data_IF_902213970103
#
_entry.id   IF_902213970103
#
_cell.length_a   1.000
_cell.length_b   1.000
_cell.length_c   1.000
_cell.angle_alpha   90.00
_cell.angle_beta   90.00
_cell.angle_gamma   90.00
#
_symmetry.space_group_name_H-M   'P 1'
#
loop_
_entity.id
_entity.type
_entity.pdbx_description
1 polymer ?
#
# COMPACT_ATOMS: atom_id res chain seq x y z
N UNK A 1 -6.49 -21.92 -2.71
CA UNK A 1 -5.85 -20.65 -3.53
C UNK A 1 -6.38 -19.95 -4.72
N UNK A 2 -6.61 -18.86 -5.19
CA UNK A 2 -7.57 -18.30 -6.45
C UNK A 2 -7.28 -18.83 -7.86
N UNK A 3 -7.93 -18.58 -8.39
CA UNK A 3 -7.59 -18.73 -9.95
C UNK A 3 -5.49 -18.14 -10.59
N UNK A 4 -5.96 -17.09 -9.58
CA UNK A 4 -4.18 -16.21 -10.08
C UNK A 4 -3.62 -16.94 -9.44
N UNK A 5 -3.21 -17.50 -8.21
CA UNK A 5 -2.45 -18.51 -7.46
C UNK A 5 -2.35 -19.89 -8.44
N UNK A 6 -2.87 -20.35 -8.73
CA UNK A 6 -3.43 -21.57 -9.64
C UNK A 6 -2.74 -21.85 -11.08
N UNK A 7 -2.85 -20.58 -11.57
CA UNK A 7 -2.22 -20.15 -13.02
C UNK A 7 -0.48 -19.29 -13.11
N UNK A 8 -0.05 -19.59 -11.51
CA UNK A 8 1.01 -19.06 -11.70
C UNK A 8 0.97 -16.90 -12.04
N UNK A 9 -0.02 -16.53 -12.19
CA UNK A 9 -0.34 -15.10 -11.93
C UNK A 9 0.61 -14.56 -10.64
N UNK A 10 0.08 -14.95 -9.99
CA UNK A 10 1.08 -15.04 -8.23
C UNK A 10 2.14 -15.56 -8.11
N UNK A 11 3.47 -15.33 -8.59
CA UNK A 11 4.47 -15.99 -8.81
C UNK A 11 5.76 -15.81 -7.85
N UNK A 12 5.59 -15.00 -6.41
CA UNK A 12 6.45 -14.45 -5.57
C UNK A 12 5.67 -13.72 -4.38
N UNK A 13 6.36 -14.31 -3.50
CA UNK A 13 6.23 -13.79 -1.89
C UNK A 13 7.15 -13.31 -0.91
N UNK A 14 7.01 -12.32 -0.34
CA UNK A 14 7.58 -12.47 0.76
C UNK A 14 7.18 -12.35 2.28
N UNK A 15 6.74 -13.38 3.34
CA UNK A 15 6.89 -13.40 4.65
C UNK A 15 4.75 -14.12 4.20
N UNK A 16 4.69 -14.92 3.32
CA UNK A 16 3.12 -14.99 3.73
C UNK A 16 2.81 -15.85 4.60
N UNK A 17 3.50 -16.71 4.76
CA UNK A 17 3.40 -17.63 6.01
C UNK A 17 2.66 -17.23 7.08
N UNK A 18 3.08 -15.97 7.59
CA UNK A 18 2.20 -15.19 8.50
C UNK A 18 1.19 -14.58 8.64
N UNK A 19 0.67 -14.33 7.37
CA UNK A 19 -0.76 -13.91 6.61
C UNK A 19 -1.58 -15.58 6.77
N UNK A 20 -0.87 -16.70 6.11
CA UNK A 20 -1.81 -17.55 6.09
C UNK A 20 -1.85 -17.91 7.75
N UNK A 21 -1.09 -18.36 8.43
CA UNK A 21 -1.36 -18.86 9.79
C UNK A 21 -2.37 -17.64 10.56
N UNK A 22 -2.15 -16.26 10.25
CA UNK A 22 -3.58 -15.41 11.19
C UNK A 22 -4.66 -15.97 10.22
N UNK A 23 -5.24 -15.99 8.69
CA UNK A 23 -5.98 -16.39 8.58
C UNK A 23 -6.62 -17.94 8.59
N UNK A 24 -5.85 -18.73 8.73
CA UNK A 24 -5.96 -20.65 9.32
C UNK A 24 -6.35 -20.39 10.93
N UNK A 25 -5.94 -19.15 11.48
CA UNK A 25 -6.24 -19.44 13.03
C UNK A 25 -7.14 -18.09 14.01
N UNK A 26 -7.84 -17.60 12.16
CA UNK A 26 -9.05 -17.23 12.07
C UNK A 26 -8.63 -15.70 13.18
N UNK A 27 -7.34 -15.11 13.19
CA UNK A 27 -6.83 -13.98 13.57
C UNK A 27 -7.24 -12.85 12.64
N UNK A 28 -6.90 -11.70 13.27
CA UNK A 28 -7.24 -10.46 12.39
C UNK A 28 -6.06 -10.51 11.19
N UNK A 29 -6.16 -10.09 10.04
CA UNK A 29 -5.31 -9.50 9.00
C UNK A 29 -6.16 -8.65 7.88
N UNK A 30 -5.15 -7.69 7.13
CA UNK A 30 -5.49 -6.77 6.26
C UNK A 30 -4.91 -7.05 5.19
N UNK A 31 -5.55 -6.32 4.08
CA UNK A 31 -4.80 -6.02 2.41
C UNK A 31 -4.64 -4.73 2.27
N UNK A 32 -3.65 -4.04 1.40
CA UNK A 32 -3.57 -2.62 1.49
C UNK A 32 -3.25 -3.09 0.41
N UNK A 33 -4.02 -1.88 -0.94
CA UNK A 33 -4.16 -1.85 -2.59
C UNK A 33 -3.96 -0.48 -2.60
N UNK A 34 -3.30 0.01 -3.99
CA UNK A 34 -3.58 1.38 -4.12
C UNK A 34 -3.57 1.55 -5.74
N UNK A 35 -4.44 3.30 -5.51
CA UNK A 35 -4.22 3.13 -7.18
C UNK A 35 -3.95 4.66 -7.39
N UNK A 36 -3.08 5.05 -8.37
CA UNK A 36 -2.71 6.42 -8.79
C UNK A 36 -3.65 7.07 -9.74
N UNK A 37 -4.76 7.94 -9.59
CA UNK A 37 -5.75 8.96 -10.41
C UNK A 37 -5.09 9.08 -11.66
N UNK A 38 -4.52 8.55 -12.56
CA UNK A 38 -3.40 8.91 -13.72
C UNK A 38 -4.55 8.71 -15.02
N UNK A 39 -5.50 7.59 -15.01
CA UNK A 39 -6.11 7.63 -16.12
C UNK A 39 -6.77 6.67 -16.08
N UNK A 40 -7.81 5.56 -17.53
CA UNK A 40 -8.64 4.79 -16.62
C UNK A 40 -8.00 3.05 -16.30
N UNK A 41 -8.85 2.75 -15.84
CA UNK A 41 -8.74 1.43 -15.30
C UNK A 41 -8.33 0.80 -16.18
N UNK A 42 -7.86 -0.67 -16.11
CA UNK A 42 -7.08 -1.68 -17.07
C UNK A 42 -6.58 -3.04 -16.26
N UNK A 43 -6.88 -4.38 -17.22
CA UNK A 43 -6.92 -5.39 -16.68
C UNK A 43 -5.92 -5.64 -15.49
N UNK A 44 -4.40 -4.55 -15.67
CA UNK A 44 -3.04 -5.02 -14.28
C UNK A 44 -3.78 -4.71 -13.28
N UNK A 45 -4.90 -3.65 -12.99
CA UNK A 45 -5.62 -3.02 -11.79
C UNK A 45 -6.74 -3.90 -11.24
N UNK A 46 -6.95 -4.88 -12.28
CA UNK A 46 -8.48 -6.09 -11.97
C UNK A 46 -7.80 -7.27 -11.66
N UNK A 47 -6.52 -7.10 -11.84
CA UNK A 47 -5.63 -8.37 -11.42
C UNK A 47 -5.83 -8.33 -9.81
N UNK A 48 -5.11 -6.78 -9.01
CA UNK A 48 -4.44 -6.60 -7.85
C UNK A 48 -5.81 -6.60 -7.05
N UNK A 49 -7.08 -6.25 -7.92
CA UNK A 49 -8.64 -6.36 -6.69
C UNK A 49 -8.98 -7.46 -6.57
N UNK A 50 -8.99 -8.80 -7.56
CA UNK A 50 -9.23 -9.92 -7.65
C UNK A 50 -8.42 -10.68 -6.76
N UNK A 51 -7.12 -10.23 -6.07
CA UNK A 51 -6.48 -11.02 -5.21
C UNK A 51 -7.10 -9.98 -3.54
N UNK A 52 -7.39 -8.89 -3.75
CA UNK A 52 -7.79 -7.73 -2.38
C UNK A 52 -9.23 -9.11 -2.52
N UNK A 53 -10.10 -8.84 -3.19
CA UNK A 53 -11.09 -10.01 -3.17
C UNK A 53 -11.06 -11.08 -2.54
N UNK A 54 -9.84 -11.74 -2.95
CA UNK A 54 -9.93 -13.23 -2.74
C UNK A 54 -9.73 -13.47 -0.82
N UNK A 55 -8.23 -12.38 -0.66
CA UNK A 55 -8.17 -12.22 0.69
C UNK A 55 -9.45 -11.70 1.50
N UNK A 56 -10.53 -10.70 1.03
CA UNK A 56 -11.26 -10.38 2.12
C UNK A 56 -12.23 -11.80 1.74
N UNK A 57 -12.25 -12.71 1.13
CA UNK A 57 -13.55 -13.85 1.16
C UNK A 57 -13.17 -14.19 2.53
N UNK A 58 -11.67 -14.15 3.27
CA UNK A 58 -10.87 -15.33 3.97
C UNK A 58 -10.72 -14.42 5.02
N UNK A 59 -11.47 -13.30 5.30
CA UNK A 59 -11.66 -12.80 6.33
C UNK A 59 -10.41 -10.86 6.69
N UNK A 60 -10.11 -10.55 5.40
CA UNK A 60 -9.21 -9.65 5.66
C UNK A 60 -9.96 -8.59 5.53
N UNK A 61 -9.76 -7.14 6.11
CA UNK A 61 -10.10 -6.03 6.08
C UNK A 61 -9.44 -5.28 4.61
N UNK A 62 -10.08 -4.44 3.50
CA UNK A 62 -9.44 -4.24 3.15
C UNK A 62 -9.36 -2.07 2.93
N UNK A 63 -8.14 -1.97 2.80
CA UNK A 63 -7.56 -0.89 2.71
C UNK A 63 -7.49 -0.21 1.24
N UNK A 64 -7.66 0.77 0.61
CA UNK A 64 -7.40 1.13 -1.02
C UNK A 64 -6.77 2.47 -0.63
N UNK A 65 -5.50 2.56 -1.38
CA UNK A 65 -5.44 3.79 -0.71
C UNK A 65 -5.54 4.75 -2.30
N UNK A 66 -5.35 6.08 -2.63
CA UNK A 66 -5.98 6.61 -3.63
C UNK A 66 -4.53 7.69 -3.38
N UNK A 67 -4.08 7.70 -4.45
CA UNK A 67 -2.37 8.10 -4.12
C UNK A 67 -3.11 9.35 -5.04
N UNK A 68 -3.31 10.31 -4.82
CA UNK A 68 -4.01 11.68 -5.22
C UNK A 68 -2.34 11.99 -4.97
N UNK A 69 -1.59 12.83 -4.37
CA UNK A 69 -0.07 13.30 -3.64
C UNK A 69 0.77 13.11 -4.91
N UNK A 70 0.66 11.53 -5.04
CA UNK A 70 1.86 11.18 -6.09
C UNK A 70 1.53 11.57 -7.41
N UNK A 71 0.19 11.37 -8.01
CA UNK A 71 -0.22 11.83 -9.11
C UNK A 71 0.15 13.10 -9.07
N UNK A 72 -0.41 14.29 -8.10
CA UNK A 72 -0.20 15.31 -8.16
C UNK A 72 1.57 15.95 -8.42
N UNK A 73 2.19 15.06 -7.36
CA UNK A 73 4.09 15.30 -7.67
C UNK A 73 4.52 14.96 -8.85
N UNK A 74 3.81 13.70 -9.80
CA UNK A 74 4.57 12.95 -10.97
C UNK A 74 3.90 13.60 -12.12
N UNK A 75 2.77 13.72 -12.09
CA UNK A 75 1.57 13.39 -13.31
C UNK A 75 1.51 15.08 -13.11
N UNK A 76 1.36 15.58 -12.40
CA UNK A 76 1.00 17.43 -12.87
C UNK A 76 -0.91 17.15 -12.48
N UNK A 77 -1.47 16.04 -11.62
CA UNK A 77 -3.14 16.36 -11.53
C UNK A 77 -3.15 16.78 -10.73
N UNK A 78 -3.95 17.62 -10.62
CA UNK A 78 -4.87 18.63 -9.68
C UNK A 78 -5.67 17.39 -8.64
N UNK A 79 -5.33 17.72 -7.36
CA UNK A 79 -6.18 17.10 -6.18
C UNK A 79 -7.85 16.62 -6.57
N UNK A 80 -8.97 18.08 -7.12
CA UNK A 80 -9.66 17.86 -7.09
C UNK A 80 -10.05 17.02 -8.27
N UNK A 81 -9.43 16.96 -10.14
CA UNK A 81 -9.44 16.06 -10.74
C UNK A 81 -8.64 14.68 -10.78
N UNK A 82 -7.92 14.70 -9.57
CA UNK A 82 -7.38 13.01 -9.31
C UNK A 82 -8.60 12.52 -8.33
N UNK A 83 -9.60 13.17 -8.01
CA UNK A 83 -10.77 12.69 -6.80
C UNK A 83 -11.43 12.25 -7.48
N UNK A 84 -11.93 12.72 -8.53
CA UNK A 84 -12.81 12.46 -9.64
C UNK A 84 -12.19 11.52 -10.61
N UNK A 85 -11.51 11.45 -10.75
CA UNK A 85 -10.98 10.41 -11.73
C UNK A 85 -11.27 8.88 -10.63
N UNK A 86 -10.29 8.98 -9.41
CA UNK A 86 -10.41 8.04 -8.14
C UNK A 86 -12.32 7.58 -8.45
N UNK A 87 -13.04 8.35 -8.19
CA UNK A 87 -14.15 7.81 -7.70
C UNK A 87 -14.97 7.15 -9.29
N UNK A 88 -15.15 7.92 -10.17
CA UNK A 88 -15.52 7.52 -11.71
C UNK A 88 -14.67 6.44 -11.81
N UNK A 89 -13.08 6.42 -12.09
CA UNK A 89 -12.52 5.40 -12.67
C UNK A 89 -12.50 4.00 -11.93
N UNK A 90 -12.15 4.35 -10.60
CA UNK A 90 -11.50 2.71 -9.76
C UNK A 90 -12.56 2.53 -9.37
N UNK A 91 -13.06 3.29 -8.36
CA UNK A 91 -13.86 3.01 -7.03
C UNK A 91 -15.40 2.62 -7.44
N UNK A 92 -15.84 2.75 -8.43
CA UNK A 92 -17.19 2.82 -8.86
C UNK A 92 -16.97 1.19 -9.82
N UNK A 93 -15.69 1.16 -10.44
CA UNK A 93 -15.43 -0.75 -10.88
C UNK A 93 -15.03 -1.00 -9.83
N UNK A 94 -14.33 -1.25 -8.52
CA UNK A 94 -14.29 -1.96 -7.12
C UNK A 94 -15.33 -2.51 -7.22
N UNK A 95 -16.30 -1.75 -6.66
CA UNK A 95 -17.56 -2.10 -6.11
C UNK A 95 -18.36 -2.84 -7.30
N UNK A 96 -18.53 -2.76 -8.34
CA UNK A 96 -19.21 -3.69 -9.88
C UNK A 96 -18.19 -4.79 -9.69
N UNK A 97 -16.99 -4.95 -9.59
CA UNK A 97 -15.74 -5.90 -9.60
C UNK A 97 -16.11 -6.74 -7.96
N UNK A 98 -17.62 -6.41 -7.30
CA UNK A 98 -17.54 -6.90 -5.74
C UNK A 98 -16.91 -7.49 -4.70
N UNK A 99 -15.80 -5.92 -4.96
CA UNK A 99 -15.49 -5.51 -3.55
C UNK A 99 -15.99 -5.26 -2.42
N UNK A 100 -16.56 -5.98 -1.29
CA UNK A 100 -17.25 -5.78 -0.24
C UNK A 100 -17.04 -4.26 0.56
N UNK A 101 -17.87 -3.46 0.37
CA UNK A 101 -17.60 -1.95 0.94
C UNK A 101 -17.89 -1.78 2.45
N UNK A 102 -18.27 -2.85 2.57
CA UNK A 102 -18.60 -3.12 4.97
C UNK A 102 -17.59 -3.50 5.28
N UNK A 103 -16.34 -3.92 4.52
CA UNK A 103 -14.77 -4.48 4.91
C UNK A 103 -13.60 -4.12 3.70
N UNK A 104 -14.17 -2.97 3.34
CA UNK A 104 -13.53 -1.77 2.46
C UNK A 104 -13.18 -0.65 3.33
N UNK A 105 -12.14 -0.14 3.18
CA UNK A 105 -11.88 1.06 3.43
C UNK A 105 -11.24 1.87 2.25
N UNK A 106 -11.66 2.79 1.61
CA UNK A 106 -11.20 4.02 0.76
C UNK A 106 -11.07 4.83 1.24
N UNK A 107 -9.57 5.63 0.68
CA UNK A 107 -8.93 6.69 1.64
C UNK A 107 -7.49 7.91 0.46
N UNK A 108 -8.15 8.94 0.59
CA UNK A 108 -7.05 9.88 0.04
C UNK A 108 -5.84 10.08 0.62
N UNK A 109 -4.55 9.94 -0.02
CA UNK A 109 -3.82 10.56 0.68
C UNK A 109 -3.09 11.51 1.27
N UNK A 110 -4.14 13.02 0.26
CA UNK A 110 -4.52 14.22 0.90
C UNK A 110 -4.99 14.30 1.81
N UNK A 111 -6.10 13.42 2.08
CA UNK A 111 -7.39 13.70 3.47
C UNK A 111 -6.72 12.61 4.56
N UNK A 112 -5.95 12.13 4.45
CA UNK A 112 -5.02 11.60 5.63
C UNK A 112 -4.00 11.72 6.12
N UNK A 113 -3.83 12.15 7.32
CA UNK A 113 -3.02 13.13 7.98
C UNK A 113 -1.98 12.27 8.56
N UNK A 114 -2.77 10.77 8.91
CA UNK A 114 -1.67 9.94 9.31
C UNK A 114 -0.85 9.24 8.47
N UNK A 115 -0.85 8.74 7.56
CA UNK A 115 -0.24 8.95 6.28
C UNK A 115 1.14 9.43 6.19
N UNK A 116 0.32 10.82 6.24
CA UNK A 116 1.76 12.26 5.70
C UNK A 116 2.72 11.98 7.10
N UNK A 117 2.10 12.20 8.46
CA UNK A 117 2.51 11.98 9.50
C UNK A 117 3.93 10.37 9.43
N UNK A 118 3.31 9.47 9.30
CA UNK A 118 3.98 8.13 9.15
C UNK A 118 5.72 8.55 7.93
N UNK A 119 4.83 8.79 6.91
CA UNK A 119 6.15 8.99 6.13
C UNK A 119 6.76 10.02 6.30
N UNK A 120 6.61 11.39 7.35
CA UNK A 120 7.91 12.36 7.58
C UNK A 120 8.77 11.64 8.42
N UNK A 121 7.89 11.24 9.80
CA UNK A 121 8.45 10.68 10.57
C UNK A 121 9.21 9.49 10.36
N UNK A 122 8.90 8.30 9.78
CA UNK A 122 9.63 7.42 9.00
C UNK A 122 10.81 7.49 8.05
N UNK A 123 10.70 8.90 7.39
CA UNK A 123 11.55 9.40 6.83
C UNK A 123 13.35 9.67 6.90
N UNK A 124 13.09 9.69 8.67
CA UNK A 124 14.40 9.58 9.39
C UNK A 124 15.26 8.96 9.25
N UNK A 125 14.87 7.99 8.60
CA UNK A 125 15.44 6.17 8.63
C UNK A 125 16.30 5.96 7.06
N UNK A 126 15.91 7.05 6.23
CA UNK A 126 16.44 6.97 4.66
C UNK A 126 17.12 8.48 4.64
N UNK A 127 17.66 8.34 3.53
CA UNK A 127 18.07 9.94 2.66
C UNK A 127 17.93 9.90 1.69
N UNK A 128 18.40 11.22 1.12
CA UNK A 128 18.57 11.28 -0.50
C UNK A 128 19.09 10.37 -1.70
N UNK A 129 20.14 9.86 -0.92
CA UNK A 129 21.32 9.01 -1.26
C UNK A 129 20.73 7.59 -1.67
N UNK A 130 20.07 6.96 -0.82
CA UNK A 130 19.38 5.90 -0.85
C UNK A 130 17.94 5.72 -1.21
N UNK A 131 17.03 6.65 -1.71
CA UNK A 131 15.94 6.94 -2.49
C UNK A 131 16.47 7.24 -4.06
N UNK A 132 17.43 8.12 -4.23
CA UNK A 132 18.16 8.55 -5.38
C UNK A 132 18.80 6.60 -6.13
N UNK A 133 19.02 5.71 -5.49
CA UNK A 133 19.59 4.86 -6.00
C UNK A 133 18.53 3.44 -6.09
N UNK A 134 17.59 3.84 -5.47
CA UNK A 134 16.07 2.84 -5.57
C UNK A 134 15.10 3.76 -6.92
N UNK A 135 15.17 5.15 -6.89
CA UNK A 135 14.21 5.77 -8.02
C UNK A 135 14.23 6.90 -8.72
N UNK A 136 16.17 6.49 -9.30
CA UNK A 136 16.83 7.37 -9.91
C UNK A 136 16.56 8.99 -10.14
N UNK A 137 16.46 9.35 -8.54
CA UNK A 137 16.14 11.13 -8.25
C UNK A 137 17.55 11.39 -8.97
N UNK A 138 17.06 12.58 -9.27
CA UNK A 138 18.31 13.57 -9.59
C UNK A 138 18.34 15.20 -9.37
N UNK A 139 19.19 15.36 -9.46
CA UNK A 139 19.76 16.94 -8.70
C UNK A 139 18.20 18.08 -8.98
N UNK A 140 17.40 17.86 -10.10
CA UNK A 140 16.46 18.49 -10.64
C UNK A 140 14.98 17.56 -10.80
N UNK A 141 15.10 17.03 -9.66
CA UNK A 141 14.30 15.97 -9.35
C UNK A 141 12.95 17.15 -8.16
N UNK A 142 11.83 17.38 -8.49
CA UNK A 142 11.02 18.08 -7.72
C UNK A 142 10.65 17.55 -6.33
N UNK A 143 10.84 18.09 -5.18
CA UNK A 143 10.61 17.89 -3.81
C UNK A 143 9.19 16.81 -3.56
N UNK A 144 8.48 17.07 -4.23
CA UNK A 144 7.01 16.42 -3.82
C UNK A 144 7.17 15.48 -4.19
N UNK A 145 7.97 14.60 -5.48
CA UNK A 145 8.17 13.82 -6.45
C UNK A 145 9.17 12.54 -5.36
N UNK A 146 10.34 13.54 -4.45
CA UNK A 146 11.52 12.99 -3.46
C UNK A 146 10.18 12.21 -2.38
N UNK A 147 9.20 13.02 -2.35
CA UNK A 147 8.53 12.73 -0.96
C UNK A 147 7.36 11.20 -1.20
N UNK A 148 6.77 11.53 -2.29
CA UNK A 148 6.09 10.49 -2.43
C UNK A 148 6.61 9.13 -1.94
N UNK A 149 7.66 8.11 -2.13
CA UNK A 149 8.21 6.95 -1.78
C UNK A 149 7.43 7.41 -0.36
N UNK A 150 7.83 8.52 0.68
CA UNK A 150 7.78 8.11 1.92
C UNK A 150 6.31 8.28 2.63
N UNK A 151 6.02 9.06 1.63
CA UNK A 151 4.26 8.64 1.93
C UNK A 151 3.30 7.41 1.25
N UNK A 152 4.00 6.69 0.71
CA UNK A 152 3.63 5.18 0.18
C UNK A 152 4.62 3.94 1.38
N UNK A 153 5.26 4.62 1.64
CA UNK A 153 5.80 4.35 3.39
C UNK A 153 4.89 4.74 4.41
N UNK A 154 4.05 5.17 4.32
CA UNK A 154 3.21 5.88 5.67
C UNK A 154 1.78 4.85 5.00
N UNK A 155 1.53 4.94 4.17
CA UNK A 155 -0.20 4.29 3.56
C UNK A 155 0.32 2.37 3.95
N UNK A 156 1.42 2.05 3.73
CA UNK A 156 1.78 0.78 4.15
C UNK A 156 1.73 0.16 5.49
N UNK A 157 1.85 1.11 6.20
CA UNK A 157 2.81 1.26 7.80
C UNK A 157 1.09 1.70 8.12
N UNK A 158 0.37 2.63 8.17
CA UNK A 158 -0.90 3.13 8.31
C UNK A 158 -1.81 1.80 9.21
N UNK A 159 -2.65 1.50 8.15
CA UNK A 159 -3.03 0.05 8.81
C UNK A 159 -3.01 -0.63 9.73
N UNK A 160 -1.95 -0.63 10.48
CA UNK A 160 -1.47 -1.15 11.63
C UNK A 160 -1.40 -0.06 12.60
N UNK A 161 -1.70 0.70 12.78
CA UNK A 161 -2.35 1.93 13.67
C UNK A 161 -3.56 1.54 14.55
N UNK A 162 -3.45 1.35 15.96
CA UNK A 162 -4.44 1.11 16.46
C UNK A 162 -6.44 1.57 16.54
N UNK A 163 -6.29 2.91 15.24
CA UNK A 163 -7.64 3.71 15.17
C UNK A 163 -7.82 3.31 14.01
N UNK A 164 -7.16 2.35 12.91
CA UNK A 164 -7.05 1.41 11.87
C UNK A 164 -6.71 -0.15 11.87
N UNK A 165 -7.00 -1.00 12.98
CA UNK A 165 -7.23 -2.12 13.51
C UNK A 165 -6.03 -3.10 14.51
N UNK A 166 -4.88 -2.17 14.45
CA UNK A 166 -3.92 -2.06 15.33
C UNK A 166 -3.15 -3.18 14.50
N UNK A 167 -2.05 -3.82 15.07
CA UNK A 167 -0.97 -4.42 14.74
C UNK A 167 -1.48 -6.09 14.38
N UNK A 168 -1.27 -5.96 13.01
CA UNK A 168 -1.71 -7.64 12.21
C UNK A 168 -1.08 -7.63 11.28
N UNK A 169 -1.09 -8.98 10.34
CA UNK A 169 -0.34 -8.84 9.31
C UNK A 169 -1.22 -8.42 7.99
N UNK A 170 -0.12 -7.16 7.14
CA UNK A 170 -0.68 -6.45 5.72
C UNK A 170 -0.22 -7.01 4.63
N UNK A 171 -0.76 -7.45 4.01
CA UNK A 171 -0.93 -8.26 2.42
C UNK A 171 -0.84 -7.29 1.70
N UNK A 172 0.36 -6.68 0.95
CA UNK A 172 0.27 -6.09 -0.08
C UNK A 172 0.27 -5.95 -1.43
N UNK A 173 -0.52 -6.83 -2.18
CA UNK A 173 -0.36 -7.28 -3.77
C UNK A 173 0.04 -6.10 -4.83
N UNK A 174 0.53 -6.22 -4.81
CA UNK A 174 1.83 -5.80 -6.18
C UNK A 174 2.25 -5.93 -7.56
N UNK A 175 2.66 -5.42 -8.38
CA UNK A 175 3.24 -5.75 -9.57
C UNK A 175 4.74 -5.73 -9.02
N UNK A 176 6.00 -6.26 -9.81
CA UNK A 176 7.09 -6.61 -9.70
C UNK A 176 7.59 -4.92 -9.86
N UNK A 177 7.39 -4.17 -10.33
CA UNK A 177 7.95 -2.81 -10.52
C UNK A 177 7.17 -2.16 -9.29
N UNK A 178 6.41 -2.73 -8.56
CA UNK A 178 6.38 -1.95 -7.17
C UNK A 178 7.46 -2.55 -5.86
N UNK A 179 8.02 -3.81 -6.25
CA UNK A 179 9.03 -4.88 -5.12
C UNK A 179 9.77 -3.65 -4.46
N UNK A 180 10.32 -2.47 -5.31
CA UNK A 180 11.51 -1.26 -4.82
C UNK A 180 10.72 -0.75 -3.33
N UNK A 181 9.65 -0.25 -3.16
CA UNK A 181 8.58 0.18 -2.84
C UNK A 181 8.31 -0.54 -1.16
N UNK A 182 8.23 -1.86 -1.48
CA UNK A 182 7.75 -3.02 -0.52
C UNK A 182 9.25 -3.22 0.12
N UNK A 183 10.57 -3.24 -0.39
CA UNK A 183 12.21 -2.94 0.56
C UNK A 183 12.07 -1.63 1.17
N UNK A 184 11.87 -0.55 0.11
CA UNK A 184 12.07 0.37 1.21
C UNK A 184 11.53 0.40 2.13
N UNK A 185 10.21 0.52 2.17
CA UNK A 185 9.24 0.03 3.40
C UNK A 185 9.88 -0.66 4.31
N UNK A 186 10.09 -2.02 4.06
CA UNK A 186 10.35 -2.83 5.27
C UNK A 186 12.20 -2.67 5.87
N UNK A 187 12.82 -1.91 5.17
CA UNK A 187 14.31 -1.89 5.55
C UNK A 187 14.20 -0.21 6.42
N UNK A 188 13.27 0.72 6.37
CA UNK A 188 12.64 1.74 6.70
C UNK A 188 12.07 1.15 8.67
N UNK A 189 11.27 0.48 8.31
CA UNK A 189 10.85 -0.21 9.62
C UNK A 189 11.69 -0.77 10.72
N UNK A 190 12.68 -1.72 9.85
CA UNK A 190 13.51 -2.62 10.76
C UNK A 190 14.20 -1.92 11.26
N UNK A 191 14.99 -0.43 10.90
CA UNK A 191 15.76 0.84 11.76
C UNK A 191 14.56 1.77 12.62
N UNK A 192 13.70 0.90 12.79
CA UNK A 192 12.49 1.81 13.55
C UNK A 192 12.11 1.08 14.98
N UNK A 193 13.18 1.83 16.12
CA UNK A 193 12.72 1.14 17.55
C UNK A 193 10.79 0.70 17.79
N UNK A 194 10.92 -0.25 18.44
CA UNK A 194 9.62 -0.60 18.67
C UNK A 194 8.39 0.33 19.19
N UNK A 195 9.71 1.56 20.67
CA UNK A 195 8.83 2.20 21.09
C UNK A 195 8.58 3.15 20.17
N UNK A 196 8.74 3.48 19.03
CA UNK A 196 8.06 4.44 17.77
C UNK A 196 6.85 3.87 17.64
N UNK A 197 6.41 3.03 17.30
CA UNK A 197 5.55 2.50 16.03
C UNK A 197 4.79 2.26 17.12
N UNK A 198 4.67 0.97 17.75
CA UNK A 198 3.66 -0.12 18.14
C UNK A 198 3.97 -1.05 16.98
N UNK A 199 4.75 -0.85 16.10
CA UNK A 199 4.92 -1.32 14.61
C UNK A 199 5.92 -2.62 14.44
N UNK A 200 5.47 -3.19 15.18
CA UNK A 200 6.51 -4.91 15.41
C UNK A 200 6.00 -5.81 13.50
N UNK A 201 6.77 -5.03 12.55
CA UNK A 201 6.50 -6.03 11.78
C UNK A 201 7.56 -6.98 11.98
N UNK A 202 6.60 -8.61 11.63
CA UNK A 202 7.73 -10.02 12.04
C UNK A 202 9.51 -9.73 11.43
N UNK A 203 10.13 -9.43 12.36
CA UNK A 203 11.66 -9.74 11.82
C UNK A 203 12.01 -11.13 11.95
N UNK A 204 12.33 -11.75 10.68
CA UNK A 204 13.07 -13.32 10.91
C UNK A 204 13.79 -12.96 12.36
N UNK A 205 13.67 -13.93 13.49
CA UNK A 205 14.62 -14.42 14.82
C UNK A 205 15.35 -15.21 13.48
N UNK A 206 16.54 -14.65 13.54
CA UNK A 206 17.62 -15.66 13.04
C UNK A 206 17.83 -17.11 13.69
#
# INVERSE_FOLDING_TARGET
PSILHTRGLVFAQRDMDVVLQAARSNQPFGVLTGLMPSGRMHLGHTMVIEQAKWYQSHGADVSVAVADLESLATRGVSLDKGRKIALEQYVSNYAAMGLDPDKTQVYFQSTRPEVQRLGFRLGRRTNLSELGAIYGFEGDTNLAHVQAPLVQVGDIVHPMLDEYGGIRPIVVPVGVDQDPHIRLTRDIVSKTPVSYTHLTLPTKSS
#
